data_IF_385519392315
#
_entry.id   IF_385519392315
#
_cell.length_a   1.000
_cell.length_b   1.000
_cell.length_c   1.000
_cell.angle_alpha   90.00
_cell.angle_beta   90.00
_cell.angle_gamma   90.00
#
_symmetry.space_group_name_H-M   'P 1'
#
loop_
_entity.id
_entity.type
_entity.pdbx_description
1 polymer ?
#
# COMPACT_ATOMS: atom_id res chain seq x y z
N UNK A 1 -7.24 3.48 -7.61
CA UNK A 1 -7.05 4.22 -7.21
C UNK A 1 -5.88 5.37 -7.95
N UNK A 2 -6.55 6.75 -7.98
CA UNK A 2 -5.56 7.79 -8.72
C UNK A 2 -5.05 8.38 -7.67
N UNK A 3 -3.46 9.10 -8.39
CA UNK A 3 -2.12 9.98 -7.76
C UNK A 3 -3.00 10.47 -6.66
N UNK A 4 -4.21 11.84 -6.76
CA UNK A 4 -5.01 12.70 -6.19
C UNK A 4 -5.63 11.79 -4.44
N UNK A 5 -5.97 10.80 -4.94
CA UNK A 5 -6.06 10.09 -3.24
C UNK A 5 -5.43 9.48 -2.95
N UNK A 6 -4.43 9.26 -3.00
CA UNK A 6 -2.69 9.29 -1.99
C UNK A 6 -2.32 10.83 -1.54
N UNK A 7 -2.50 11.90 -2.34
CA UNK A 7 -2.38 13.16 -1.89
C UNK A 7 -2.97 13.25 -0.91
N UNK A 8 -4.23 13.20 -0.83
CA UNK A 8 -5.71 13.68 -0.03
C UNK A 8 -5.36 12.80 1.24
N UNK A 9 -4.79 10.98 0.74
CA UNK A 9 -4.47 10.30 2.02
C UNK A 9 -3.59 10.76 3.30
N UNK A 10 -2.65 11.73 2.34
CA UNK A 10 -1.09 12.30 3.20
C UNK A 10 -1.58 13.40 4.02
N UNK A 11 -2.49 14.54 3.25
CA UNK A 11 -3.03 15.76 3.77
C UNK A 11 -4.09 15.44 5.14
N UNK A 12 -4.64 14.96 4.69
CA UNK A 12 -6.05 14.86 5.60
C UNK A 12 -6.15 13.85 6.78
N UNK A 13 -5.22 12.33 6.38
CA UNK A 13 -5.26 11.12 7.33
C UNK A 13 -4.18 11.55 9.05
N UNK A 14 -4.57 10.71 9.72
CA UNK A 14 -3.79 10.90 10.69
C UNK A 14 -2.16 9.51 9.96
N UNK A 15 -0.70 10.02 10.19
CA UNK A 15 0.31 9.55 10.39
C UNK A 15 -0.34 7.98 10.59
N UNK A 16 0.49 6.92 9.87
CA UNK A 16 0.05 5.46 10.15
C UNK A 16 -1.44 4.97 10.22
N UNK A 17 -2.55 5.86 9.74
CA UNK A 17 -3.95 5.28 9.35
C UNK A 17 -3.84 4.26 8.19
N UNK A 18 -4.62 3.59 8.66
CA UNK A 18 -4.64 2.03 7.88
C UNK A 18 -4.70 2.43 6.38
N UNK A 19 -5.60 3.52 5.19
CA UNK A 19 -5.50 4.27 4.49
C UNK A 19 -4.40 4.41 4.07
N UNK A 20 -3.81 5.81 4.71
CA UNK A 20 -2.08 6.12 4.11
C UNK A 20 -0.80 4.97 4.10
N UNK A 21 -1.54 3.98 4.85
CA UNK A 21 -0.26 2.54 4.45
C UNK A 21 -0.69 1.66 3.44
N UNK A 22 -1.67 1.47 3.41
CA UNK A 22 -2.50 0.93 2.14
C UNK A 22 -1.77 2.04 0.77
N UNK A 23 -2.07 3.19 0.31
CA UNK A 23 -1.28 4.13 -0.30
C UNK A 23 -0.06 3.89 -0.41
N UNK A 24 0.90 3.79 1.09
CA UNK A 24 2.00 3.70 0.84
C UNK A 24 2.46 2.86 0.38
N UNK A 25 1.72 1.13 0.86
CA UNK A 25 2.07 0.43 0.07
C UNK A 25 2.29 -0.22 -1.54
N UNK A 26 0.76 0.54 -2.27
CA UNK A 26 0.59 0.58 -3.39
C UNK A 26 1.33 1.22 -4.08
N UNK A 27 2.61 2.99 -3.75
CA UNK A 27 2.87 3.34 -4.42
C UNK A 27 4.35 2.60 -4.47
N UNK A 28 4.46 1.82 -3.65
CA UNK A 28 5.64 1.23 -3.23
C UNK A 28 5.68 -0.04 -4.26
N UNK A 29 4.49 -0.95 -4.04
CA UNK A 29 4.53 -2.01 -5.37
C UNK A 29 4.80 -1.12 -6.69
N UNK A 30 3.55 -0.42 -7.02
CA UNK A 30 4.15 0.03 -8.45
C UNK A 30 5.26 0.70 -8.74
N UNK A 31 6.14 1.06 -7.70
CA UNK A 31 7.82 1.64 -8.28
C UNK A 31 8.25 0.39 -8.40
N UNK A 32 8.15 -0.83 -7.57
CA UNK A 32 8.45 -2.12 -8.67
C UNK A 32 8.20 -3.09 -9.65
N UNK A 33 6.90 -2.78 -9.76
CA UNK A 33 6.30 -3.57 -10.97
C UNK A 33 5.81 -2.68 -11.82
N UNK A 34 7.14 -1.87 -12.52
CA UNK A 34 6.23 -1.29 -13.92
C UNK A 34 5.38 -1.67 -14.87
N UNK A 35 5.56 -3.06 -15.14
CA UNK A 35 4.73 -3.73 -15.89
C UNK A 35 2.91 -3.78 -15.19
N UNK A 36 2.11 -3.15 -14.05
CA UNK A 36 1.34 -3.13 -14.07
C UNK A 36 0.54 -2.61 -14.52
N UNK A 37 -0.97 -2.81 -14.94
CA UNK A 37 -1.49 -2.01 -15.82
C UNK A 37 -2.15 -0.44 -14.97
N UNK A 38 -1.74 -0.60 -13.64
CA UNK A 38 -2.35 0.87 -12.86
C UNK A 38 -1.46 2.16 -13.28
N UNK A 39 0.11 1.42 -13.94
CA UNK A 39 1.41 2.16 -13.99
C UNK A 39 1.00 3.09 -15.72
N UNK A 40 0.03 2.42 -16.33
CA UNK A 40 -0.61 3.74 -16.88
C UNK A 40 -1.29 4.74 -16.37
N UNK A 41 -1.33 5.00 -15.60
CA UNK A 41 -1.69 6.41 -14.47
C UNK A 41 -0.83 6.62 -13.71
N UNK A 42 -0.05 5.33 -12.81
CA UNK A 42 0.88 5.57 -11.83
C UNK A 42 2.24 5.56 -13.15
N UNK A 43 2.55 6.99 -13.84
CA UNK A 43 4.12 6.74 -14.71
C UNK A 43 4.55 7.09 -13.64
N UNK A 44 6.38 7.15 -13.83
CA UNK A 44 7.32 7.60 -13.03
C UNK A 44 7.18 9.15 -13.26
N UNK A 45 6.24 10.14 -13.69
CA UNK A 45 6.59 11.71 -13.79
C UNK A 45 5.90 11.94 -12.65
N UNK A 46 4.57 11.10 -12.83
CA UNK A 46 2.99 11.23 -11.90
C UNK A 46 3.65 11.07 -10.83
N UNK A 47 4.57 9.58 -10.56
CA UNK A 47 4.94 9.53 -9.16
C UNK A 47 6.24 10.80 -8.41
N UNK A 48 6.66 10.99 -9.18
CA UNK A 48 8.14 12.05 -8.93
C UNK A 48 7.33 12.99 -8.45
N UNK A 49 6.02 13.67 -9.02
CA UNK A 49 5.69 14.88 -9.10
C UNK A 49 4.85 14.98 -7.45
N UNK A 50 4.13 13.48 -7.04
CA UNK A 50 3.44 13.31 -6.03
C UNK A 50 4.23 13.20 -4.85
N UNK A 51 5.94 12.36 -4.97
CA UNK A 51 6.44 12.43 -3.74
C UNK A 51 7.47 14.31 -3.49
N UNK A 52 7.17 15.15 -4.91
CA UNK A 52 7.35 16.51 -4.54
C UNK A 52 6.58 17.44 -4.11
N UNK A 53 4.81 17.03 -4.48
CA UNK A 53 3.87 18.00 -3.55
C UNK A 53 3.79 17.27 -2.19
N UNK A 54 3.85 16.25 -2.04
CA UNK A 54 3.77 15.64 -0.47
C UNK A 54 4.85 15.30 -0.02
N UNK A 55 6.07 16.12 0.80
CA UNK A 55 7.44 15.85 1.42
C UNK A 55 7.28 14.56 2.63
N UNK A 56 5.85 14.38 3.47
CA UNK A 56 5.93 13.26 4.11
C UNK A 56 5.21 12.20 3.34
N UNK A 57 5.13 12.20 2.29
CA UNK A 57 4.95 10.74 1.17
C UNK A 57 6.48 10.35 0.79
N UNK A 58 7.15 11.47 0.26
CA UNK A 58 8.16 11.36 -0.21
C UNK A 58 9.29 10.83 1.26
N UNK A 59 9.60 11.09 2.51
CA UNK A 59 10.22 10.62 3.70
C UNK A 59 9.65 9.33 3.88
N UNK A 60 7.92 9.12 4.25
CA UNK A 60 7.68 7.44 4.70
C UNK A 60 7.93 6.56 3.26
N UNK A 61 8.06 6.71 1.96
CA UNK A 61 8.39 6.39 1.06
C UNK A 61 9.91 5.74 0.49
N UNK A 62 10.76 6.80 0.98
CA UNK A 62 12.23 6.29 0.93
C UNK A 62 12.81 5.51 2.31
N UNK A 63 11.86 5.62 3.29
CA UNK A 63 11.81 5.60 4.49
C UNK A 63 11.65 3.48 3.87
N UNK A 64 10.47 2.86 3.63
CA UNK A 64 9.80 1.67 3.68
C UNK A 64 10.94 1.34 2.50
N UNK A 65 11.05 2.39 1.26
CA UNK A 65 12.41 1.51 -0.20
C UNK A 65 13.50 0.79 0.92
N UNK A 66 14.23 1.67 1.67
CA UNK A 66 15.41 1.07 2.58
C UNK A 66 15.48 -0.16 3.18
N UNK A 67 14.19 -0.21 3.95
CA UNK A 67 13.99 -1.19 4.27
C UNK A 67 13.50 -2.61 3.94
N UNK A 68 12.50 -2.41 2.67
CA UNK A 68 12.26 -2.91 1.68
C UNK A 68 13.38 -4.13 1.01
N UNK A 69 14.80 -3.27 0.80
CA UNK A 69 15.94 -3.51 -0.06
C UNK A 69 15.94 -5.16 0.96
N UNK A 70 16.16 -5.33 1.60
CA UNK A 70 16.17 -6.31 3.00
C UNK A 70 14.92 -7.37 2.80
N UNK A 71 13.95 -7.23 2.36
CA UNK A 71 12.45 -7.87 2.92
C UNK A 71 12.11 -8.36 1.83
N UNK A 72 12.56 -8.63 0.15
CA UNK A 72 12.29 -8.88 -1.04
C UNK A 72 11.30 -8.57 -1.71
N UNK A 73 10.88 -8.73 -2.54
CA UNK A 73 9.75 -8.03 -3.61
C UNK A 73 8.55 -7.50 -2.55
N UNK A 74 7.92 -5.97 -2.47
CA UNK A 74 6.72 -5.90 -1.84
C UNK A 74 5.99 -6.86 -2.77
N UNK A 75 4.53 -6.85 -1.80
CA UNK A 75 3.46 -7.51 -2.12
C UNK A 75 2.67 -6.20 -2.91
N UNK A 76 1.43 -7.44 -3.42
CA UNK A 76 0.49 -6.58 -4.18
C UNK A 76 -0.58 -6.14 -2.88
N UNK A 77 -0.44 -5.11 -2.44
CA UNK A 77 -1.41 -4.50 -1.69
C UNK A 77 -3.22 -4.76 -1.88
N UNK A 78 -3.30 -4.92 -3.23
CA UNK A 78 -4.68 -5.35 -3.41
C UNK A 78 -5.20 -6.98 -3.39
N UNK A 79 -4.23 -7.61 -3.07
CA UNK A 79 -4.24 -8.70 -2.78
C UNK A 79 -3.60 -9.73 -1.99
N UNK A 80 -5.07 -10.05 -0.91
CA UNK A 80 -4.28 -10.84 0.30
C UNK A 80 -5.41 -10.18 1.80
N UNK A 81 -4.86 -10.63 2.71
CA UNK A 81 -5.43 -9.90 4.30
C UNK A 81 -5.78 -8.76 4.24
N UNK A 82 -6.58 -8.48 4.00
CA UNK A 82 -6.88 -6.49 3.83
C UNK A 82 -7.30 -5.78 4.96
N UNK A 83 -7.18 -6.62 6.41
CA UNK A 83 -7.11 -6.29 7.83
C UNK A 83 -6.18 -5.11 8.13
N UNK A 84 -5.02 -5.19 7.25
CA UNK A 84 -4.31 -4.35 7.67
C UNK A 84 -4.42 -3.20 6.90
N UNK A 85 -5.43 -2.68 6.29
CA UNK A 85 -5.95 -1.78 5.80
C UNK A 85 -6.89 -0.91 6.07
N UNK A 86 -8.10 -1.41 6.81
CA UNK A 86 -9.16 -0.65 6.98
C UNK A 86 -9.16 -0.91 8.90
N UNK A 87 -9.87 -0.02 9.46
CA UNK A 87 -10.81 -0.50 10.62
C UNK A 87 -11.52 -1.18 10.83
N UNK A 88 -11.65 -1.62 12.13
CA UNK A 88 -12.53 -2.26 12.71
C UNK A 88 -12.83 -1.96 14.63
N UNK A 89 -14.27 -1.84 14.79
CA UNK A 89 -14.53 -2.12 16.40
C UNK A 89 -14.27 -3.17 16.92
N UNK A 90 -13.66 -3.29 17.96
CA UNK A 90 -13.12 -3.95 19.13
C UNK A 90 -14.06 -4.90 19.33
N UNK A 91 -13.30 -5.97 18.83
CA UNK A 91 -14.42 -7.00 18.95
C UNK A 91 -15.02 -7.66 17.31
N UNK A 92 -15.41 -7.28 16.54
CA UNK A 92 -15.08 -7.45 15.38
C UNK A 92 -14.63 -8.23 14.28
N UNK A 93 -15.19 -8.95 14.06
CA UNK A 93 -14.87 -10.21 12.60
C UNK A 93 -14.62 -9.31 11.62
N UNK A 94 -13.36 -9.36 10.75
CA UNK A 94 -13.02 -9.25 9.92
C UNK A 94 -13.69 -9.72 8.24
N UNK A 95 -14.88 -9.24 8.09
CA UNK A 95 -15.62 -9.64 6.92
C UNK A 95 -14.84 -10.02 5.41
N UNK A 96 -14.08 -9.30 5.26
CA UNK A 96 -13.05 -9.38 4.24
C UNK A 96 -11.80 -10.05 4.01
N UNK A 97 -11.67 -10.83 4.87
CA UNK A 97 -10.60 -12.15 5.65
C UNK A 97 -10.42 -12.61 3.94
N UNK A 98 -9.77 -12.89 3.17
CA UNK A 98 -9.53 -13.94 2.12
C UNK A 98 -9.58 -15.32 3.62
N UNK A 99 -10.14 -16.60 3.17
CA UNK A 99 -10.09 -17.89 3.67
C UNK A 99 -8.42 -18.11 3.51
N UNK A 100 -7.83 -18.51 4.02
CA UNK A 100 -6.30 -18.77 4.20
C UNK A 100 -6.57 -20.49 3.78
N UNK A 101 -6.52 -20.91 2.72
CA UNK A 101 -6.18 -22.10 1.47
C UNK A 101 -6.26 -23.26 2.89
N UNK A 102 -7.04 -23.54 3.86
CA UNK A 102 -6.31 -24.49 4.71
C UNK A 102 -5.85 -25.60 4.15
N UNK A 103 -4.21 -25.21 4.24
CA UNK A 103 -3.63 -26.38 3.72
C UNK A 103 -3.52 -27.85 4.90
N UNK A 104 -4.46 -28.14 4.74
CA UNK A 104 -4.38 -30.34 5.42
C UNK A 104 -3.68 -30.27 4.18
N UNK A 105 -2.45 -30.23 4.91
CA UNK A 105 -1.50 -32.02 4.62
C UNK A 105 -1.44 -32.77 5.15
N UNK A 106 -2.87 -33.45 5.27
CA UNK A 106 -2.96 -34.83 5.74
C UNK A 106 -1.43 -35.54 6.05
N UNK A 107 -1.09 -36.04 7.33
CA UNK A 107 -0.33 -36.52 7.65
C UNK A 107 0.13 -37.86 6.68
#
# INVERSE_FOLDING_TARGET
>A
MAISDILQAFNQLPKRSPYRLYALHSFMFLFYFTGDDSRKIWTTAAMLDAVREESDLGQEFFDLLKNQVNNGMPKDPRIGDDCLYHCHEAGEECLVKEKKEDGNSKV
#
